data_IF_786137323717
#
_entry.id   IF_786137323717
#
_cell.length_a   1.000
_cell.length_b   1.000
_cell.length_c   1.000
_cell.angle_alpha   90.00
_cell.angle_beta   90.00
_cell.angle_gamma   90.00
#
_symmetry.space_group_name_H-M   'P 1'
#
loop_
_entity.id
_entity.type
_entity.pdbx_description
1 polymer ?
#
# COMPACT_ATOMS: atom_id res chain seq x y z
N UNK A 1 -9.65 -27.30 2.16
CA UNK A 1 -8.36 -26.27 1.03
C UNK A 1 -7.14 -26.86 0.70
N UNK A 2 -6.86 -25.92 -0.36
CA UNK A 2 -6.20 -26.51 -1.64
C UNK A 2 -4.95 -26.57 -1.23
N UNK A 3 -4.07 -28.00 -1.82
CA UNK A 3 -2.88 -28.31 -1.44
C UNK A 3 -1.87 -27.39 -2.41
N UNK A 4 -0.75 -27.65 -2.43
CA UNK A 4 0.64 -26.92 -2.60
C UNK A 4 0.38 -27.46 -4.18
N UNK A 5 -0.05 -28.24 -4.54
CA UNK A 5 0.44 -28.25 -6.20
C UNK A 5 -1.04 -27.61 -7.16
N UNK A 6 -2.47 -27.62 -6.54
CA UNK A 6 -3.58 -27.16 -6.86
C UNK A 6 -3.14 -25.58 -6.95
N UNK A 7 -2.81 -24.72 -5.52
CA UNK A 7 -2.42 -23.66 -5.41
C UNK A 7 -0.90 -23.21 -6.73
N UNK A 8 -0.11 -24.22 -7.08
CA UNK A 8 1.32 -23.69 -8.16
C UNK A 8 0.76 -23.67 -9.61
N UNK A 9 -0.61 -24.83 -9.59
CA UNK A 9 -1.60 -24.76 -11.05
C UNK A 9 -1.95 -23.54 -11.01
N UNK A 10 -2.92 -22.63 -10.29
CA UNK A 10 -3.39 -21.84 -10.28
C UNK A 10 -3.12 -20.64 -10.53
N UNK A 11 -1.99 -20.34 -9.62
CA UNK A 11 -0.91 -19.33 -10.04
C UNK A 11 -0.38 -19.21 -10.84
N UNK A 12 0.12 -20.22 -11.60
CA UNK A 12 0.36 -20.07 -12.84
C UNK A 12 -0.31 -19.79 -13.94
N UNK A 13 -1.27 -20.46 -14.02
CA UNK A 13 -2.69 -20.32 -14.85
C UNK A 13 -2.85 -18.86 -14.88
N UNK A 14 -2.86 -18.28 -13.44
CA UNK A 14 -3.57 -16.97 -13.53
C UNK A 14 -2.11 -15.86 -14.08
N UNK A 15 -0.75 -16.02 -14.31
CA UNK A 15 0.13 -15.43 -14.63
C UNK A 15 0.12 -16.18 -16.23
N UNK A 16 -0.45 -16.74 -16.92
CA UNK A 16 -0.79 -16.91 -18.16
C UNK A 16 0.43 -17.97 -18.68
N UNK A 17 1.49 -18.27 -17.64
CA UNK A 17 2.79 -19.46 -18.19
C UNK A 17 2.43 -21.23 -18.24
N UNK A 18 2.94 -21.42 -19.12
CA UNK A 18 2.90 -22.92 -19.33
C UNK A 18 3.92 -23.75 -18.48
N UNK A 19 3.49 -24.58 -18.14
CA UNK A 19 4.72 -25.37 -17.33
C UNK A 19 6.13 -25.52 -17.69
N UNK A 20 6.61 -25.48 -19.49
CA UNK A 20 7.75 -25.09 -19.84
C UNK A 20 8.24 -23.76 -19.52
N UNK A 21 7.61 -22.82 -19.30
CA UNK A 21 8.25 -21.59 -19.54
C UNK A 21 8.53 -21.07 -18.17
N UNK A 22 7.22 -21.81 -16.82
CA UNK A 22 8.06 -21.59 -15.81
C UNK A 22 9.36 -22.03 -15.31
N UNK A 23 9.29 -23.28 -16.18
CA UNK A 23 10.53 -24.23 -16.03
C UNK A 23 11.82 -23.71 -16.08
N UNK A 24 11.56 -22.71 -17.63
CA UNK A 24 12.68 -21.90 -17.41
C UNK A 24 12.90 -20.65 -16.68
N UNK A 25 12.18 -20.48 -16.42
CA UNK A 25 11.94 -19.28 -15.75
C UNK A 25 12.99 -19.38 -13.74
N UNK A 26 12.76 -20.64 -13.37
CA UNK A 26 13.20 -21.14 -12.06
C UNK A 26 14.34 -21.91 -12.38
N UNK A 27 14.95 -22.18 -13.39
CA UNK A 27 16.17 -22.97 -13.98
C UNK A 27 15.93 -24.22 -13.66
N UNK A 28 14.79 -25.09 -14.13
CA UNK A 28 14.28 -26.50 -13.78
C UNK A 28 13.72 -27.01 -14.99
N UNK A 29 13.48 -28.34 -15.14
CA UNK A 29 12.76 -28.90 -16.59
C UNK A 29 11.74 -29.35 -15.96
N UNK A 30 10.51 -28.96 -17.43
CA UNK A 30 9.28 -29.20 -17.17
C UNK A 30 8.93 -30.41 -16.45
N UNK A 31 9.53 -31.18 -16.59
CA UNK A 31 8.90 -32.53 -15.51
C UNK A 31 8.78 -32.23 -14.14
N UNK A 32 9.94 -31.21 -13.58
CA UNK A 32 9.89 -31.22 -12.01
C UNK A 32 8.54 -30.17 -11.84
N UNK A 33 8.23 -29.31 -12.76
CA UNK A 33 7.13 -28.60 -12.59
C UNK A 33 5.58 -29.62 -12.51
N UNK A 34 5.65 -30.45 -14.02
CA UNK A 34 4.75 -31.34 -13.96
C UNK A 34 4.75 -32.16 -12.16
N UNK A 35 5.41 -32.52 -12.31
CA UNK A 35 6.01 -33.66 -10.99
C UNK A 35 5.04 -33.01 -9.18
N UNK A 36 5.49 -31.25 -8.84
CA UNK A 36 4.90 -30.73 -8.62
C UNK A 36 3.36 -30.46 -8.34
N UNK A 37 3.21 -29.86 -9.41
CA UNK A 37 1.55 -30.01 -9.64
C UNK A 37 0.92 -31.04 -9.93
N UNK A 38 1.29 -32.26 -9.87
CA UNK A 38 1.09 -33.77 -8.92
C UNK A 38 1.17 -34.01 -7.69
N UNK A 39 1.42 -33.02 -6.86
CA UNK A 39 1.37 -33.82 -5.66
C UNK A 39 2.81 -33.80 -4.98
N UNK A 40 4.03 -33.81 -5.87
CA UNK A 40 5.76 -34.05 -5.24
C UNK A 40 5.60 -32.80 -4.47
N UNK A 41 6.63 -32.84 -3.58
CA UNK A 41 7.69 -32.03 -2.66
C UNK A 41 8.09 -31.39 -3.60
N UNK A 42 8.41 -29.85 -2.75
CA UNK A 42 9.64 -28.89 -3.45
C UNK A 42 10.28 -27.97 -2.63
N UNK A 43 11.43 -27.73 -2.99
CA UNK A 43 12.46 -27.12 -2.41
C UNK A 43 12.51 -26.08 -3.15
N UNK A 44 11.82 -25.57 -4.04
CA UNK A 44 11.92 -24.56 -4.59
C UNK A 44 10.81 -23.80 -4.47
N UNK A 45 10.64 -23.51 -3.63
CA UNK A 45 9.07 -22.65 -2.85
C UNK A 45 9.55 -20.75 -3.22
N UNK A 46 10.73 -20.60 -2.47
CA UNK A 46 10.71 -19.50 -2.76
C UNK A 46 10.63 -18.88 -4.72
N UNK A 47 11.95 -19.78 -5.25
CA UNK A 47 12.25 -19.07 -6.89
C UNK A 47 10.28 -19.49 -7.33
N UNK A 48 9.61 -19.88 -6.76
CA UNK A 48 8.16 -20.81 -7.72
C UNK A 48 7.10 -19.49 -7.33
N UNK A 49 7.46 -19.28 -5.85
CA UNK A 49 6.63 -17.59 -5.66
C UNK A 49 6.94 -16.09 -6.51
N UNK A 50 8.51 -16.21 -6.33
CA UNK A 50 9.12 -15.18 -7.47
C UNK A 50 8.96 -15.14 -8.80
N UNK A 51 8.87 -16.27 -8.99
CA UNK A 51 8.45 -16.50 -10.68
C UNK A 51 7.12 -16.43 -10.87
N UNK A 52 5.78 -16.54 -10.07
CA UNK A 52 4.51 -16.37 -10.14
C UNK A 52 4.54 -15.23 -9.79
N UNK A 53 5.05 -14.50 -8.89
CA UNK A 53 4.58 -12.83 -8.10
C UNK A 53 3.66 -13.31 -7.10
N UNK A 54 3.87 -14.14 -6.29
CA UNK A 54 2.74 -14.60 -4.71
C UNK A 54 3.42 -14.86 -3.92
N UNK A 55 2.77 -14.29 -2.55
CA UNK A 55 3.68 -14.88 -1.21
C UNK A 55 3.96 -16.31 -1.42
N UNK A 56 5.65 -16.73 -1.25
CA UNK A 56 6.36 -17.96 -0.52
C UNK A 56 5.33 -18.76 0.50
N UNK A 57 4.62 -17.67 1.44
CA UNK A 57 3.62 -18.42 2.67
C UNK A 57 2.07 -18.52 1.55
N UNK A 58 1.58 -18.06 1.44
CA UNK A 58 0.04 -18.49 0.80
C UNK A 58 0.53 -19.61 -0.54
N UNK A 59 1.54 -19.77 -0.78
CA UNK A 59 1.80 -20.77 -2.04
C UNK A 59 2.35 -22.15 -1.46
N UNK A 60 2.82 -21.75 0.43
CA UNK A 60 3.23 -23.05 1.00
C UNK A 60 2.15 -23.69 1.74
N UNK A 61 1.18 -22.62 2.19
CA UNK A 61 0.51 -23.07 3.50
C UNK A 61 -0.92 -22.62 3.01
N UNK A 62 -0.69 -22.19 1.85
CA UNK A 62 -2.51 -21.85 1.67
C UNK A 62 -3.45 -20.59 2.62
N UNK A 63 -2.61 -20.05 3.48
CA UNK A 63 -3.29 -18.63 4.35
C UNK A 63 -2.98 -17.76 3.71
N UNK A 64 -3.55 -16.74 4.23
CA UNK A 64 -3.38 -15.48 3.73
C UNK A 64 -3.65 -15.00 2.45
N UNK A 65 -2.77 -13.98 1.44
CA UNK A 65 -3.56 -13.59 0.22
C UNK A 65 -2.72 -14.05 -0.84
N UNK A 66 -2.88 -14.26 -1.90
CA UNK A 66 -1.76 -15.22 -2.73
C UNK A 66 -0.94 -14.23 -3.14
N UNK A 67 -1.07 -12.76 -3.40
CA UNK A 67 -0.39 -11.83 -3.92
C UNK A 67 -0.23 -10.68 -2.79
N UNK A 68 1.28 -9.96 -3.25
CA UNK A 68 0.97 -8.40 -1.96
C UNK A 68 0.33 -7.37 -3.18
N UNK A 69 -0.59 -6.70 -2.37
CA UNK A 69 -1.47 -5.70 -3.03
C UNK A 69 -0.68 -4.77 -3.92
N UNK A 70 1.01 -4.97 -4.42
CA UNK A 70 1.73 -4.34 -5.05
C UNK A 70 0.94 -4.34 -6.78
N UNK A 71 0.01 -5.36 -6.91
CA UNK A 71 -0.53 -5.29 -8.27
C UNK A 71 -1.25 -4.57 -8.84
N UNK A 72 -1.81 -3.38 -8.06
CA UNK A 72 -2.74 -2.80 -8.63
C UNK A 72 -2.14 -1.17 -9.40
N UNK A 73 -0.58 -1.49 -9.70
CA UNK A 73 -0.38 -0.85 -10.65
C UNK A 73 0.40 -1.57 -12.07
N UNK A 74 -0.73 -1.24 -13.18
CA UNK A 74 -0.73 -1.77 -14.49
C UNK A 74 1.14 -1.14 -15.07
N UNK A 75 1.16 -1.64 -15.88
CA UNK A 75 2.10 -1.49 -17.03
C UNK A 75 1.30 -0.42 -17.67
N UNK A 76 1.14 0.74 -17.87
CA UNK A 76 0.73 1.38 -19.00
C UNK A 76 1.40 1.51 -20.36
N UNK A 77 0.51 1.30 -21.52
CA UNK A 77 0.64 1.51 -22.75
C UNK A 77 0.20 2.80 -23.22
N UNK A 78 0.72 3.68 -23.48
CA UNK A 78 1.14 5.00 -23.72
C UNK A 78 0.03 5.38 -24.96
N UNK A 79 -0.26 4.39 -25.46
CA UNK A 79 -0.89 4.63 -26.93
C UNK A 79 -2.36 3.76 -26.40
N UNK A 80 -2.39 3.67 -25.28
CA UNK A 80 -3.85 2.55 -24.88
C UNK A 80 -5.12 4.21 -23.88
N UNK A 81 -6.15 3.47 -24.19
CA UNK A 81 -7.65 4.78 -23.63
C UNK A 81 -7.32 4.21 -22.24
N UNK A 82 -7.03 4.45 -21.37
CA UNK A 82 -7.51 3.75 -20.21
C UNK A 82 -8.94 4.84 -19.22
N UNK A 83 -8.97 5.44 -19.74
CA UNK A 83 -10.55 6.22 -18.96
C UNK A 83 -11.68 5.44 -18.70
N UNK A 84 -11.85 4.57 -19.25
CA UNK A 84 -12.93 3.81 -18.50
C UNK A 84 -12.59 2.52 -17.46
N UNK A 85 -11.82 2.74 -17.49
CA UNK A 85 -11.16 1.65 -16.73
C UNK A 85 -10.25 1.88 -15.47
N UNK A 86 -9.65 3.21 -15.07
CA UNK A 86 -8.62 3.14 -14.66
C UNK A 86 -9.34 5.05 -14.05
N UNK A 87 -8.72 5.22 -12.72
CA UNK A 87 -8.94 6.81 -12.76
C UNK A 87 -7.92 7.12 -12.17
N UNK A 88 -7.57 8.43 -12.26
CA UNK A 88 -6.22 9.36 -12.15
C UNK A 88 -6.49 9.77 -10.58
N UNK A 89 -5.67 9.76 -9.49
CA UNK A 89 -5.80 9.82 -8.73
C UNK A 89 -4.17 11.19 -8.78
N UNK A 90 -4.68 12.48 -8.40
CA UNK A 90 -3.57 13.47 -8.81
C UNK A 90 -2.28 13.53 -7.23
N UNK A 91 -1.25 14.20 -7.71
CA UNK A 91 -0.22 14.32 -6.50
C UNK A 91 -0.81 15.87 -5.96
N UNK A 92 0.19 16.03 -4.79
CA UNK A 92 -0.08 17.15 -4.11
C UNK A 92 0.69 17.22 -2.93
N UNK A 93 1.00 18.95 -3.21
CA UNK A 93 1.55 19.40 -1.85
C UNK A 93 1.04 19.87 -0.78
N UNK A 94 1.18 19.62 0.67
CA UNK A 94 0.23 20.46 1.50
C UNK A 94 1.20 21.75 2.14
N UNK A 95 0.27 22.77 1.68
CA UNK A 95 0.44 23.93 3.24
C UNK A 95 -0.29 23.57 3.84
N UNK A 96 0.33 24.59 5.08
CA UNK A 96 -0.27 24.74 6.29
C UNK A 96 -0.30 26.34 6.02
N UNK A 97 -1.64 26.97 6.48
CA UNK A 97 -1.72 28.72 6.57
C UNK A 97 -1.97 28.97 7.86
N UNK A 98 -1.92 30.10 8.85
CA UNK A 98 -2.32 30.35 9.44
C UNK A 98 -3.94 30.76 9.72
N UNK A 99 -4.85 30.06 10.17
CA UNK A 99 -5.72 30.01 10.06
C UNK A 99 -6.26 30.41 11.76
N UNK A 100 -7.54 31.83 11.82
CA UNK A 100 -8.38 32.02 13.21
C UNK A 100 -8.35 30.49 14.37
N UNK A 101 -6.98 30.17 15.08
CA UNK A 101 -7.04 29.21 16.43
C UNK A 101 -6.57 27.99 15.24
N UNK A 102 -6.86 26.95 14.40
CA UNK A 102 -6.56 25.84 13.55
C UNK A 102 -5.74 25.82 12.78
N UNK A 103 -4.58 25.19 12.19
CA UNK A 103 -4.18 25.65 10.29
C UNK A 103 -4.98 24.91 9.48
N UNK A 104 -5.11 25.97 8.57
CA UNK A 104 -5.78 25.54 7.76
C UNK A 104 -5.16 25.04 6.42
N UNK A 105 -5.49 23.80 5.85
CA UNK A 105 -4.33 22.57 5.14
C UNK A 105 -5.14 22.75 3.75
N UNK A 106 -4.26 23.42 2.82
CA UNK A 106 -4.13 23.80 1.82
C UNK A 106 -3.58 22.59 0.35
N UNK A 107 -5.08 21.69 -0.01
CA UNK A 107 -3.91 20.87 -1.11
C UNK A 107 -3.84 21.29 -2.26
N UNK A 108 -2.19 21.87 -2.64
CA UNK A 108 -1.36 22.29 -3.97
C UNK A 108 -1.57 21.24 -4.93
N UNK A 109 -2.19 21.07 -5.81
CA UNK A 109 -1.89 20.25 -7.02
C UNK A 109 -0.93 20.54 -7.80
N UNK A 110 0.37 19.16 -7.77
CA UNK A 110 1.83 19.48 -8.52
C UNK A 110 1.37 18.85 -9.92
N UNK A 111 1.11 20.26 -10.64
CA UNK A 111 1.47 20.27 -11.92
C UNK A 111 1.78 19.36 -13.16
N UNK A 112 3.03 19.04 -12.49
CA UNK A 112 4.38 18.76 -13.30
C UNK A 112 4.87 16.93 -13.20
N UNK A 113 3.93 17.15 -12.21
CA UNK A 113 3.76 15.29 -11.97
C UNK A 113 2.64 14.72 -12.75
N UNK A 114 3.19 13.29 -13.37
CA UNK A 114 1.91 12.58 -13.74
C UNK A 114 1.02 12.25 -12.47
N UNK A 115 -0.43 12.07 -13.21
CA UNK A 115 -1.40 11.42 -11.79
C UNK A 115 -0.82 10.18 -12.00
N UNK A 116 -1.17 9.24 -10.64
CA UNK A 116 -1.18 7.84 -10.11
C UNK A 116 -2.60 7.34 -11.40
N UNK A 117 -2.36 6.29 -11.85
CA UNK A 117 -3.58 5.43 -12.61
C UNK A 117 -3.98 4.48 -11.71
N UNK A 118 -5.15 4.13 -10.91
CA UNK A 118 -5.46 3.12 -10.50
C UNK A 118 -7.05 2.46 -10.78
N UNK A 119 -6.84 0.96 -11.46
CA UNK A 119 -8.04 0.84 -11.39
C UNK A 119 -9.21 0.57 -10.64
N UNK A 120 -10.80 1.40 -11.50
CA UNK A 120 -12.03 1.38 -10.81
C UNK A 120 -11.76 0.29 -9.64
N UNK A 121 -11.65 -0.83 -9.89
CA UNK A 121 -12.05 -1.81 -9.61
C UNK A 121 -11.29 -2.07 -7.69
N UNK A 122 -10.02 -1.01 -7.90
CA UNK A 122 -9.31 -0.87 -6.63
C UNK A 122 -10.12 -0.23 -5.65
N UNK A 123 -10.72 0.92 -5.96
CA UNK A 123 -11.51 1.89 -5.53
C UNK A 123 -12.91 1.14 -5.00
N UNK A 124 -13.35 0.13 -5.41
CA UNK A 124 -14.81 -0.48 -4.94
C UNK A 124 -14.92 -1.54 -4.26
N UNK A 125 -13.17 -2.37 -4.51
CA UNK A 125 -12.85 -3.30 -3.51
C UNK A 125 -12.55 -2.54 -1.83
N UNK A 126 -11.94 -1.67 -2.17
CA UNK A 126 -11.29 -0.62 -1.15
C UNK A 126 -12.60 0.34 -0.33
N UNK A 127 -13.70 -0.01 -0.89
CA UNK A 127 -14.96 1.23 -0.59
C UNK A 127 -14.42 2.54 -0.73
N UNK A 128 -13.70 2.75 -1.04
CA UNK A 128 -12.84 4.62 -1.28
C UNK A 128 -13.46 4.88 -2.58
N UNK A 129 -13.39 6.66 -2.28
CA UNK A 129 -14.25 7.24 -3.36
C UNK A 129 -13.06 8.17 -3.86
N UNK A 130 -12.88 8.25 -4.81
CA UNK A 130 -11.53 8.61 -5.89
C UNK A 130 -11.11 9.94 -5.33
N UNK A 131 -12.63 10.75 -5.49
CA UNK A 131 -12.51 11.90 -5.00
C UNK A 131 -11.83 12.66 -3.68
N UNK A 132 -11.90 11.39 -2.74
CA UNK A 132 -11.44 11.72 -1.35
C UNK A 132 -10.39 10.97 -0.94
N UNK A 133 -9.54 10.82 -2.36
CA UNK A 133 -8.09 10.13 -2.66
C UNK A 133 -7.33 11.27 -2.90
N UNK A 134 -6.24 11.52 -1.57
CA UNK A 134 -4.65 12.23 -2.38
C UNK A 134 -3.66 11.79 -2.15
N UNK A 135 -2.83 11.63 -3.42
CA UNK A 135 -1.63 11.44 -3.73
C UNK A 135 -0.68 12.79 -2.79
N UNK A 136 0.48 12.20 -2.36
CA UNK A 136 1.80 12.95 -2.00
C UNK A 136 2.71 12.43 -1.71
N UNK A 137 3.89 12.59 -1.62
CA UNK A 137 5.20 12.08 -1.46
C UNK A 137 5.12 12.64 0.31
N UNK A 138 6.17 11.27 0.35
CA UNK A 138 6.46 10.91 2.12
C UNK A 138 8.05 11.95 2.02
N UNK A 139 7.82 12.65 3.01
CA UNK A 139 9.47 12.94 3.13
C UNK A 139 9.88 12.89 4.95
N UNK A 140 11.77 12.72 4.54
CA UNK A 140 12.14 12.09 5.49
C UNK A 140 12.21 10.53 6.03
N UNK A 141 12.92 10.43 7.03
CA UNK A 141 13.10 9.14 7.37
C UNK A 141 12.02 8.42 8.70
N UNK A 142 11.26 9.25 9.23
CA UNK A 142 10.46 9.00 10.28
C UNK A 142 9.64 7.49 10.18
N UNK A 143 9.13 7.01 9.32
CA UNK A 143 8.59 5.81 9.01
C UNK A 143 9.17 5.21 8.23
N UNK A 144 10.42 5.21 8.15
CA UNK A 144 11.66 4.20 7.36
C UNK A 144 11.53 3.08 8.62
N UNK A 145 11.25 1.68 8.26
CA UNK A 145 11.80 0.85 7.02
C UNK A 145 10.00 1.30 6.37
N UNK A 146 9.44 1.51 6.77
CA UNK A 146 7.57 1.16 6.32
C UNK A 146 7.51 2.05 4.72
N UNK A 147 7.86 3.29 5.18
CA UNK A 147 7.43 4.32 4.03
C UNK A 147 9.01 5.55 4.41
N UNK A 148 9.68 4.96 3.03
CA UNK A 148 10.53 5.60 2.55
C UNK A 148 10.77 7.19 2.62
N UNK A 149 11.85 7.93 2.33
CA UNK A 149 11.83 9.14 1.72
C UNK A 149 11.39 9.04 0.62
N UNK A 150 10.54 10.41 0.01
CA UNK A 150 9.72 9.84 -1.97
C UNK A 150 9.09 9.19 -1.82
N UNK A 151 8.64 8.08 -1.17
CA UNK A 151 7.76 7.14 -1.29
C UNK A 151 6.20 8.02 -1.55
N UNK A 152 5.23 7.58 -2.49
CA UNK A 152 3.90 8.18 -2.80
C UNK A 152 3.42 7.25 -1.77
N UNK A 153 2.04 8.47 -1.24
CA UNK A 153 1.07 7.54 -0.19
C UNK A 153 -0.07 8.53 -0.64
N UNK A 154 -1.38 7.21 -0.76
CA UNK A 154 -2.80 7.81 -0.96
C UNK A 154 -3.09 7.86 0.80
N UNK A 155 -4.06 9.01 1.01
CA UNK A 155 -4.87 9.73 1.57
C UNK A 155 -5.65 9.52 1.47
N UNK A 156 -7.23 9.01 2.01
CA UNK A 156 -8.22 8.97 1.62
C UNK A 156 -8.78 10.15 3.34
N UNK A 157 -9.02 11.33 2.54
CA UNK A 157 -9.60 12.54 3.64
C UNK A 157 -10.97 12.46 4.32
N UNK A 158 -11.51 11.50 3.46
CA UNK A 158 -12.91 11.32 4.42
C UNK A 158 -13.10 10.61 5.22
N UNK A 159 -11.70 9.73 5.93
CA UNK A 159 -11.95 8.57 7.06
C UNK A 159 -10.97 8.99 7.82
N UNK A 160 -11.29 10.11 8.95
CA UNK A 160 -10.92 10.26 9.75
C UNK A 160 -10.92 10.09 11.33
N UNK A 161 -11.40 9.18 11.55
CA UNK A 161 -12.30 8.54 12.32
C UNK A 161 -10.61 7.32 12.99
N UNK A 162 -10.16 7.94 14.19
CA UNK A 162 -9.28 7.49 14.68
C UNK A 162 -9.59 5.65 14.86
N UNK A 163 -8.98 4.98 14.50
CA UNK A 163 -8.31 3.38 13.82
C UNK A 163 -7.37 3.20 14.79
N UNK A 164 -7.46 2.43 15.71
CA UNK A 164 -5.80 1.95 16.70
C UNK A 164 -4.87 1.35 15.37
N UNK A 165 -3.77 1.74 15.79
CA UNK A 165 -2.71 1.38 15.00
C UNK A 165 -2.25 1.29 13.53
N UNK A 166 -3.54 2.32 12.96
CA UNK A 166 -3.20 2.93 11.57
C UNK A 166 -2.62 3.92 10.92
N UNK A 167 -2.20 4.11 10.18
CA UNK A 167 -1.20 5.68 9.79
C UNK A 167 -2.25 6.67 9.45
N UNK A 168 -1.75 7.83 9.81
CA UNK A 168 -2.56 8.91 9.76
C UNK A 168 -2.03 9.57 8.78
N UNK A 169 -2.06 10.76 8.01
CA UNK A 169 -1.60 11.98 7.50
C UNK A 169 -2.70 12.97 8.81
N UNK A 170 -1.33 14.00 9.53
CA UNK A 170 -2.33 14.49 10.56
C UNK A 170 -1.30 15.88 10.60
N UNK A 171 -2.14 16.88 11.06
CA UNK A 171 -1.50 18.06 11.79
C UNK A 171 -1.63 17.91 13.09
N UNK A 172 -0.45 18.62 13.83
CA UNK A 172 -0.42 18.69 15.33
C UNK A 172 0.72 19.80 15.82
N UNK A 173 0.08 20.52 16.34
CA UNK A 173 1.00 22.06 16.72
C UNK A 173 1.43 22.65 15.69
N UNK A 174 0.48 23.23 14.66
CA UNK A 174 1.04 23.60 13.38
C UNK A 174 1.99 22.62 12.48
N UNK A 175 2.57 21.41 12.74
CA UNK A 175 3.07 20.89 12.35
C UNK A 175 2.75 19.43 11.48
N UNK A 176 2.57 19.06 10.33
CA UNK A 176 2.08 18.08 9.20
C UNK A 176 3.07 16.92 9.63
N UNK A 177 2.44 15.78 9.62
CA UNK A 177 2.92 14.66 10.12
C UNK A 177 2.23 13.22 9.38
N UNK A 178 2.84 12.31 9.25
CA UNK A 178 2.71 11.02 8.67
C UNK A 178 3.43 9.92 9.69
N UNK A 179 1.85 9.55 10.68
CA UNK A 179 2.41 8.46 11.85
C UNK A 179 1.37 7.43 11.87
N UNK A 180 1.67 6.40 12.94
CA UNK A 180 0.77 5.41 13.09
C UNK A 180 0.49 5.92 14.74
N UNK A 181 -1.48 6.19 15.03
CA UNK A 181 -1.91 6.66 15.90
C UNK A 181 -2.27 5.16 16.44
N UNK A 182 -1.33 5.36 17.98
CA UNK A 182 -1.38 4.21 18.99
C UNK A 182 -2.69 4.80 19.92
N UNK A 183 -3.70 4.58 20.59
CA UNK A 183 -4.86 5.13 21.33
C UNK A 183 -3.81 4.30 23.40
N UNK A 184 -3.94 5.48 23.73
CA UNK A 184 -3.37 5.12 25.11
C UNK A 184 -4.51 5.28 26.36
N UNK A 185 -4.13 4.59 27.31
CA UNK A 185 -5.42 5.59 28.99
C UNK A 185 -5.18 6.98 28.85
N UNK A 186 -4.57 7.57 28.39
CA UNK A 186 -5.15 9.28 28.93
C UNK A 186 -4.71 9.79 27.28
N UNK A 187 -4.76 9.59 26.24
CA UNK A 187 -5.07 10.09 24.68
C UNK A 187 -4.36 9.01 23.90
N UNK A 188 -3.27 9.77 22.81
CA UNK A 188 -2.86 9.07 21.66
C UNK A 188 -1.47 9.39 21.70
N UNK A 189 -0.81 8.37 21.06
CA UNK A 189 0.07 8.52 20.92
C UNK A 189 0.47 8.60 18.63
N UNK A 190 1.25 9.31 18.33
CA UNK A 190 1.85 9.68 17.47
C UNK A 190 3.41 8.84 16.96
N UNK A 191 3.07 7.35 16.38
CA UNK A 191 4.37 6.87 16.39
C UNK A 191 4.74 7.07 15.18
N UNK A 192 6.13 6.86 15.43
CA UNK A 192 7.11 6.58 13.71
C UNK A 192 7.43 5.05 13.82
N UNK A 193 7.62 4.65 12.66
CA UNK A 193 7.77 3.50 12.39
C UNK A 193 9.90 3.18 12.76
N UNK A 194 10.34 4.53 12.61
CA UNK A 194 11.92 4.37 12.65
C UNK A 194 12.07 4.72 14.32
N UNK A 195 12.51 3.92 14.89
CA UNK A 195 12.91 3.70 16.13
C UNK A 195 13.82 5.25 16.34
N UNK A 196 14.69 5.96 16.22
CA UNK A 196 15.24 6.87 16.18
C UNK A 196 14.58 8.10 16.09
N UNK A 197 13.28 7.65 16.13
CA UNK A 197 12.13 8.91 16.12
C UNK A 197 11.42 8.54 18.01
N UNK A 198 11.39 9.49 18.73
CA UNK A 198 10.77 9.59 19.58
C UNK A 198 9.29 9.56 19.43
N UNK A 199 8.11 8.93 20.17
CA UNK A 199 6.76 9.00 19.91
C UNK A 199 6.14 10.10 20.48
N UNK A 200 5.01 11.18 19.65
CA UNK A 200 4.92 12.07 20.40
C UNK A 200 3.71 11.74 21.01
N UNK A 201 3.50 12.09 22.56
CA UNK A 201 1.80 11.97 23.11
C UNK A 201 1.09 13.04 22.97
N UNK A 202 0.09 12.93 23.10
CA UNK A 202 -1.40 13.76 22.46
C UNK A 202 -1.98 13.32 23.49
N UNK A 203 -2.10 14.27 24.69
CA UNK A 203 -2.71 13.97 25.81
C UNK A 203 -4.18 14.22 25.58
N UNK A 204 -5.40 13.89 26.30
CA UNK A 204 -6.65 13.94 26.15
C UNK A 204 -7.27 15.58 25.77
N UNK A 205 -6.70 16.33 27.08
CA UNK A 205 -6.81 17.93 27.03
C UNK A 205 -5.92 18.66 25.86
N UNK A 206 -5.27 17.81 25.22
CA UNK A 206 -4.36 18.40 24.01
C UNK A 206 -4.82 17.63 22.18
N UNK A 207 -6.06 17.22 22.50
CA UNK A 207 -6.42 16.65 21.33
C UNK A 207 -7.21 18.10 20.34
N UNK A 208 -7.47 19.08 20.64
CA UNK A 208 -7.99 19.92 20.55
C UNK A 208 -6.88 21.07 19.53
N UNK A 209 -5.38 20.37 19.55
CA UNK A 209 -4.20 20.93 18.45
C UNK A 209 -3.93 19.77 17.64
N UNK A 210 -4.70 18.33 17.69
CA UNK A 210 -4.41 17.86 16.62
C UNK A 210 -6.15 17.67 15.60
N UNK A 211 -5.76 17.45 14.64
CA UNK A 211 -6.29 17.72 13.31
C UNK A 211 -6.08 16.01 12.22
N UNK A 212 -6.93 15.19 12.67
CA UNK A 212 -6.57 14.11 11.47
C UNK A 212 -7.16 14.31 9.62
N UNK A 213 -6.35 14.31 9.35
CA UNK A 213 -6.28 15.04 7.68
C UNK A 213 -7.16 13.70 7.08
N UNK A 214 -6.73 12.17 7.13
CA UNK A 214 -7.03 11.59 6.35
C UNK A 214 -6.14 9.70 6.79
N UNK A 215 -6.68 9.03 6.38
CA UNK A 215 -6.24 7.97 6.71
C UNK A 215 -5.04 7.25 5.69
N UNK A 216 -4.01 7.08 5.73
CA UNK A 216 -3.02 6.06 4.35
C UNK A 216 -3.79 4.95 4.20
N UNK A 217 -4.65 4.80 2.66
CA UNK A 217 -4.95 3.64 1.89
C UNK A 217 -4.32 2.78 0.85
N UNK A 218 -3.05 3.29 1.06
CA UNK A 218 -1.87 3.21 -0.02
C UNK A 218 -0.64 3.45 -0.02
N UNK A 219 0.35 3.10 -0.61
CA UNK A 219 2.00 3.26 -0.85
C UNK A 219 2.28 2.98 -1.84
N UNK A 220 3.16 3.24 -2.76
CA UNK A 220 4.52 2.83 -3.56
C UNK A 220 5.07 3.54 -3.64
N UNK A 221 6.45 3.12 -4.06
CA UNK A 221 8.14 3.75 -4.20
C UNK A 221 8.90 2.27 -4.13
#
# INVERSE_FOLDING_TARGET
MSNLAERLKTARKSAGLTQNQLAEKIGVSQNTIQKIESGGDTKYIIKLADALNVKAYWLQTGEGEMRNHVDDVDVIDKDKDYSNTHINIDMYDIKLSAGNGKPVIEWVPRKSDEPLLFREAWFKVKRLSPKNCKAMYVRGHSMAPVLEDWDTVIVDISDTEIADGEVYAVVYNKHFYIKQIIRTGKGIQLVSFNPEYYPIDVMDDDLNNLQIIGRKVWRGG
#
